data_IF_993254630134
#
_entry.id   IF_993254630134
#
_cell.length_a   1.000
_cell.length_b   1.000
_cell.length_c   1.000
_cell.angle_alpha   90.00
_cell.angle_beta   90.00
_cell.angle_gamma   90.00
#
_symmetry.space_group_name_H-M   'P 1'
#
loop_
_entity.id
_entity.type
_entity.pdbx_description
1 polymer ?
#
# COMPACT_ATOMS: atom_id res chain seq x y z
N UNK A 1 1.20 -6.40 -0.74
CA UNK A 1 0.03 -5.38 -0.65
C UNK A 1 0.79 -4.82 1.02
N UNK A 2 0.57 -3.06 0.34
CA UNK A 2 1.35 -2.13 1.14
C UNK A 2 0.07 -1.05 1.75
N UNK A 3 -0.37 -1.42 2.96
CA UNK A 3 -1.23 -0.20 3.98
C UNK A 3 -0.45 1.33 3.58
N UNK A 4 0.44 1.63 3.06
CA UNK A 4 1.08 2.93 2.38
C UNK A 4 1.62 2.60 1.57
N UNK A 5 1.03 3.34 0.13
CA UNK A 5 1.71 3.51 -0.93
C UNK A 5 2.94 3.79 -1.08
N UNK A 6 3.29 5.07 0.05
CA UNK A 6 4.93 5.09 -0.24
C UNK A 6 5.94 4.31 -0.14
N UNK A 7 5.52 3.54 0.65
CA UNK A 7 6.64 2.39 1.05
C UNK A 7 7.21 1.73 -0.27
N UNK A 8 6.60 1.89 -1.68
CA UNK A 8 7.15 2.04 -3.22
C UNK A 8 8.31 2.30 -3.03
N UNK A 9 9.37 3.93 -2.29
CA UNK A 9 10.07 4.51 -2.53
C UNK A 9 11.23 3.41 -1.85
N UNK A 10 10.83 2.51 -0.98
CA UNK A 10 11.94 1.31 -0.32
C UNK A 10 11.72 0.17 -1.19
N UNK A 11 10.88 -0.68 -1.68
CA UNK A 11 10.74 -1.43 -2.96
C UNK A 11 11.57 -1.29 -3.99
N UNK A 12 11.43 0.54 -4.22
CA UNK A 12 12.14 0.24 -5.78
C UNK A 12 13.84 0.34 -4.90
N UNK A 13 13.92 0.28 -4.15
CA UNK A 13 15.46 -0.12 -3.96
C UNK A 13 15.60 -1.21 -4.13
N UNK A 14 14.87 -2.25 -3.37
CA UNK A 14 15.16 -4.07 -3.12
C UNK A 14 15.02 -4.02 -5.10
N UNK A 15 13.94 -3.71 -5.59
CA UNK A 15 13.63 -3.97 -7.31
C UNK A 15 13.59 -2.70 -8.07
N UNK A 16 14.95 -2.52 -8.19
CA UNK A 16 15.31 -1.25 -8.95
C UNK A 16 14.81 -1.37 -10.72
N UNK A 17 14.32 -2.53 -11.09
CA UNK A 17 13.83 -2.39 -12.53
C UNK A 17 11.96 -2.62 -12.84
N UNK A 18 11.82 -3.29 -11.40
CA UNK A 18 10.23 -3.11 -11.70
C UNK A 18 9.62 -3.01 -10.08
N UNK A 19 9.25 -1.98 -9.57
CA UNK A 19 9.36 -1.72 -7.85
C UNK A 19 7.50 -2.49 -8.05
N UNK A 20 6.60 -2.54 -9.00
CA UNK A 20 5.48 -2.65 -8.83
C UNK A 20 5.39 -3.98 -9.27
N UNK A 21 5.91 -4.94 -9.63
CA UNK A 21 5.67 -6.61 -9.91
C UNK A 21 4.91 -7.10 -9.26
N UNK A 22 4.84 -7.35 -8.03
CA UNK A 22 4.51 -8.03 -6.89
C UNK A 22 3.40 -7.11 -5.90
N UNK A 23 2.73 -5.91 -6.49
CA UNK A 23 2.41 -4.81 -5.32
C UNK A 23 0.71 -5.14 -6.23
N UNK A 24 -0.26 -6.17 -5.11
CA UNK A 24 -1.51 -6.26 -5.80
C UNK A 24 -2.85 -5.45 -5.26
N UNK A 25 -2.13 -4.59 -4.16
CA UNK A 25 -2.92 -3.75 -3.61
C UNK A 25 -2.18 -2.53 -2.91
N UNK A 26 -2.97 -1.61 -2.45
CA UNK A 26 -2.16 -0.21 -1.80
C UNK A 26 -3.30 0.51 -1.40
N UNK A 27 -2.73 1.59 -0.35
CA UNK A 27 -3.85 3.04 -0.18
C UNK A 27 -3.74 3.68 -0.93
N UNK A 28 -4.62 5.13 -1.06
CA UNK A 28 -4.59 6.13 -1.50
C UNK A 28 -3.39 7.39 -1.24
N UNK A 29 -2.85 6.85 -0.11
CA UNK A 29 -1.57 7.26 0.27
C UNK A 29 -0.09 8.62 -1.22
N UNK A 30 -0.68 7.77 -1.95
CA UNK A 30 0.40 8.48 -3.41
C UNK A 30 -0.50 9.37 -3.68
N UNK A 31 -1.74 9.57 -3.94
CA UNK A 31 -2.92 10.37 -4.86
C UNK A 31 -2.96 11.24 -3.63
N UNK A 32 -3.07 11.30 -2.20
CA UNK A 32 -3.46 12.19 -1.51
C UNK A 32 -2.14 12.57 -0.43
N UNK A 33 -0.85 12.31 -0.42
CA UNK A 33 0.21 12.33 0.25
C UNK A 33 1.36 12.91 -0.72
N UNK A 34 1.15 12.13 -1.84
CA UNK A 34 2.68 11.98 -2.59
C UNK A 34 2.72 12.21 -4.31
N UNK A 35 1.71 13.30 -4.87
CA UNK A 35 1.09 12.86 -5.95
C UNK A 35 1.99 13.30 -6.71
N UNK A 36 3.32 14.09 -6.43
CA UNK A 36 4.10 13.90 -7.40
C UNK A 36 5.11 12.69 -7.74
N UNK A 37 4.96 12.21 -6.51
CA UNK A 37 5.57 10.71 -6.64
C UNK A 37 5.09 9.99 -7.64
N UNK A 38 3.35 9.34 -7.74
CA UNK A 38 2.46 8.90 -8.25
C UNK A 38 2.61 9.56 -9.91
N UNK A 39 3.08 10.61 -10.27
CA UNK A 39 3.35 11.01 -11.31
C UNK A 39 4.67 10.82 -12.40
N UNK A 40 5.55 10.94 -11.10
CA UNK A 40 6.81 10.50 -11.31
C UNK A 40 7.12 8.83 -11.57
N UNK A 41 6.19 7.95 -11.41
CA UNK A 41 5.92 6.64 -11.26
C UNK A 41 4.75 6.37 -12.68
N UNK A 42 4.28 6.92 -12.65
CA UNK A 42 3.22 6.73 -13.81
C UNK A 42 4.06 7.06 -15.07
N UNK A 43 5.09 7.57 -15.12
CA UNK A 43 5.84 8.07 -16.42
C UNK A 43 6.81 7.13 -16.94
N UNK A 44 7.12 6.05 -15.96
CA UNK A 44 8.12 4.94 -16.20
C UNK A 44 6.88 3.70 -16.12
N UNK A 45 5.96 3.52 -15.31
CA UNK A 45 5.49 2.76 -15.33
C UNK A 45 3.84 2.86 -15.13
N UNK A 46 3.20 3.08 -16.29
CA UNK A 46 1.97 3.69 -16.48
C UNK A 46 0.87 2.34 -15.68
N UNK A 47 1.27 0.94 -15.70
CA UNK A 47 0.48 0.21 -14.17
C UNK A 47 0.69 0.52 -12.96
N UNK A 48 1.08 1.93 -12.71
CA UNK A 48 0.56 2.21 -11.12
C UNK A 48 -0.65 2.56 -11.10
N UNK A 49 -1.20 3.18 -11.89
CA UNK A 49 -2.88 3.58 -12.04
C UNK A 49 -4.02 2.25 -12.15
N UNK A 50 -3.41 0.93 -11.77
CA UNK A 50 -4.09 -0.53 -12.22
C UNK A 50 -4.33 -1.10 -11.03
N UNK A 51 -3.48 -0.54 -10.08
CA UNK A 51 -2.63 -1.08 -8.52
C UNK A 51 -4.44 -0.27 -7.43
N UNK A 52 -4.62 -2.49 -7.28
CA UNK A 52 -6.25 -2.01 -6.33
C UNK A 52 -6.09 -1.08 -5.28
N UNK A 53 -7.23 -0.20 -5.29
CA UNK A 53 -7.27 0.45 -3.84
C UNK A 53 -7.62 -0.43 -2.85
N UNK A 54 -6.86 0.02 -1.12
CA UNK A 54 -7.45 -0.58 -0.37
C UNK A 54 -7.47 0.80 0.88
N UNK A 55 -8.38 0.09 1.81
CA UNK A 55 -8.80 1.29 2.76
C UNK A 55 -7.43 1.53 3.63
N UNK A 56 -7.15 2.88 3.90
CA UNK A 56 -6.16 3.30 4.41
C UNK A 56 -6.00 3.36 6.29
N UNK A 57 -5.44 1.94 6.92
CA UNK A 57 -5.56 1.37 8.55
C UNK A 57 -5.47 2.66 8.99
N UNK A 58 -4.83 4.03 8.75
CA UNK A 58 -4.70 4.87 9.68
C UNK A 58 -6.13 5.62 9.68
N UNK A 59 -6.83 5.67 9.05
CA UNK A 59 -8.21 6.53 8.78
C UNK A 59 -9.36 5.31 9.07
N UNK A 60 -9.51 4.20 9.35
CA UNK A 60 -10.15 3.26 8.62
C UNK A 60 -9.82 1.82 9.33
N UNK A 61 -10.87 1.00 10.11
CA UNK A 61 -10.59 -0.20 10.24
C UNK A 61 -10.21 -0.75 9.18
N UNK A 62 -9.06 -2.17 9.37
CA UNK A 62 -8.58 -2.68 8.72
C UNK A 62 -9.28 -3.65 8.10
N UNK A 63 -9.90 -4.40 7.41
CA UNK A 63 -10.71 -4.77 6.84
C UNK A 63 -10.25 -6.32 6.66
N UNK A 64 -10.07 -7.59 7.82
CA UNK A 64 -9.03 -8.61 7.50
C UNK A 64 -10.04 -9.31 6.07
N UNK A 65 -11.20 -9.46 5.80
CA UNK A 65 -11.75 -10.02 5.04
C UNK A 65 -11.61 -9.56 3.80
N UNK A 66 -12.05 -8.39 3.36
CA UNK A 66 -11.39 -7.91 2.68
C UNK A 66 -9.85 -7.58 1.92
N UNK A 67 -9.32 -8.14 2.98
CA UNK A 67 -7.73 -8.23 2.33
C UNK A 67 -7.38 -9.37 2.44
N UNK A 68 -8.45 -11.12 2.75
CA UNK A 68 -8.22 -12.29 1.89
C UNK A 68 -8.77 -12.27 0.62
N UNK A 69 -9.66 -11.78 0.15
CA UNK A 69 -10.36 -12.17 -1.17
C UNK A 69 -8.80 -11.21 -1.95
N UNK A 70 -8.62 -10.74 -1.28
CA UNK A 70 -6.77 -10.35 -2.48
C UNK A 70 -5.94 -11.57 -2.38
N UNK A 71 -6.07 -12.34 -1.53
CA UNK A 71 -5.30 -13.37 -1.54
C UNK A 71 -3.69 -12.93 -1.44
N UNK A 72 -3.26 -11.53 -0.74
CA UNK A 72 -2.04 -11.69 -0.48
C UNK A 72 -0.71 -12.64 0.46
N UNK A 73 0.52 -12.30 -0.12
CA UNK A 73 1.04 -13.55 0.45
C UNK A 73 1.61 -12.55 1.81
N UNK A 74 1.93 -11.30 1.53
CA UNK A 74 2.43 -10.43 2.49
C UNK A 74 1.97 -9.05 2.66
N UNK A 75 1.41 -8.16 3.73
CA UNK A 75 0.85 -7.13 3.78
C UNK A 75 1.70 -6.48 4.82
N UNK A 76 2.51 -5.00 4.29
CA UNK A 76 3.89 -4.22 4.70
C UNK A 76 2.79 -3.11 5.45
N UNK A 77 2.89 -2.71 6.73
CA UNK A 77 2.90 -1.54 7.77
C UNK A 77 3.88 -1.00 7.94
N UNK A 78 3.81 0.24 8.15
CA UNK A 78 5.11 1.51 8.67
C UNK A 78 4.33 1.35 10.44
N UNK A 79 5.44 1.23 11.23
CA UNK A 79 5.05 1.29 13.08
C UNK A 79 4.08 1.93 13.09
N UNK A 80 4.29 3.48 12.49
CA UNK A 80 2.66 4.41 13.24
C UNK A 80 1.36 3.42 13.35
N UNK A 81 1.44 2.23 12.67
CA UNK A 81 0.13 2.02 12.76
C UNK A 81 -0.58 1.01 13.75
N UNK A 82 0.85 1.02 14.08
CA UNK A 82 0.51 -0.51 15.34
C UNK A 82 -0.29 -0.27 16.24
N UNK A 83 -0.30 0.83 17.21
CA UNK A 83 -1.04 1.10 18.54
C UNK A 83 -2.55 1.11 18.08
N UNK A 84 -3.11 1.46 16.65
CA UNK A 84 -4.43 1.35 16.21
C UNK A 84 -4.67 -0.25 15.91
N UNK A 85 -3.88 -0.59 15.20
CA UNK A 85 -3.80 -2.14 14.85
C UNK A 85 -4.01 -2.98 16.36
N UNK A 86 -3.43 -2.34 17.08
CA UNK A 86 -3.67 -3.62 18.64
C UNK A 86 -5.01 -3.23 19.30
N UNK A 87 -5.88 -2.01 19.30
CA UNK A 87 -6.61 -1.59 19.98
C UNK A 87 -7.72 -2.24 19.15
N UNK A 88 -8.22 -2.20 17.55
CA UNK A 88 -8.57 -3.48 16.78
C UNK A 88 -8.72 -4.55 17.56
N UNK A 89 -7.82 -5.46 17.67
CA UNK A 89 -7.32 -6.70 17.89
C UNK A 89 -8.66 -7.05 19.29
N UNK A 90 -8.61 -5.88 20.29
CA UNK A 90 -9.32 -5.98 21.44
C UNK A 90 -11.21 -6.67 21.49
N UNK A 91 -11.45 -7.10 20.21
CA UNK A 91 -12.82 -7.97 20.60
C UNK A 91 -12.87 -8.68 20.02
#
# INVERSE_FOLDING_TARGET
MLADARALLALNIIHPKDPLENIIAWDNSLKTKAPDLADAYARKFPQVSKITMFENPYYTDFSVEKAVTLQPDLIIFDIGVLAKLKKQRAF
#
